data_IF_765109168006
#
_entry.id   IF_765109168006
#
_cell.length_a   1.000
_cell.length_b   1.000
_cell.length_c   1.000
_cell.angle_alpha   90.00
_cell.angle_beta   90.00
_cell.angle_gamma   90.00
#
_symmetry.space_group_name_H-M   'P 1'
#
loop_
_entity.id
_entity.type
_entity.pdbx_description
1 polymer ?
#
# COMPACT_ATOMS: atom_id res chain seq x y z
N UNK A 1 -13.43 -11.01 17.12
CA UNK A 1 -12.15 -10.36 16.43
C UNK A 1 -12.25 -10.78 14.79
N UNK A 2 -11.63 -10.14 13.32
CA UNK A 2 -11.69 -10.58 12.37
C UNK A 2 -10.35 -10.99 11.91
N UNK A 3 -10.32 -12.01 11.40
CA UNK A 3 -9.18 -12.91 11.17
C UNK A 3 -8.12 -12.21 10.58
N UNK A 4 -6.88 -12.10 9.95
CA UNK A 4 -6.10 -11.63 9.26
C UNK A 4 -6.36 -11.67 7.93
N UNK A 5 -6.79 -13.05 7.44
CA UNK A 5 -7.43 -13.16 6.09
C UNK A 5 -8.48 -12.59 6.06
N UNK A 6 -9.39 -11.79 6.48
CA UNK A 6 -10.71 -11.34 6.12
C UNK A 6 -10.20 -10.22 5.93
N UNK A 7 -9.21 -9.52 6.76
CA UNK A 7 -8.53 -8.18 6.97
C UNK A 7 -7.93 -7.89 5.61
N UNK A 8 -6.92 -8.62 5.57
CA UNK A 8 -6.42 -8.59 3.75
C UNK A 8 -7.25 -8.86 2.61
N UNK A 9 -8.56 -9.72 2.52
CA UNK A 9 -9.26 -9.67 1.46
C UNK A 9 -9.99 -8.23 1.47
N UNK A 10 -10.27 -7.46 2.25
CA UNK A 10 -11.07 -6.27 2.90
C UNK A 10 -9.88 -5.19 1.97
N UNK A 11 -8.88 -5.13 2.19
CA UNK A 11 -7.70 -4.23 1.96
C UNK A 11 -7.20 -4.30 0.52
N UNK A 12 -7.35 -5.66 -0.04
CA UNK A 12 -6.81 -5.79 -1.74
C UNK A 12 -8.78 -5.36 -2.16
N UNK A 13 -9.86 -5.10 -1.40
CA UNK A 13 -10.99 -5.00 -2.52
C UNK A 13 -10.93 -3.35 -2.32
N UNK A 14 -10.36 -2.87 -1.27
CA UNK A 14 -10.52 -1.43 -0.94
C UNK A 14 -8.86 -0.58 -1.78
N UNK A 15 -8.04 -1.37 -2.48
CA UNK A 15 -6.97 -0.93 -3.03
C UNK A 15 -7.24 -0.98 -4.82
N UNK A 16 -8.38 -2.03 -5.15
CA UNK A 16 -8.80 -2.47 -6.29
C UNK A 16 -10.03 -1.51 -6.81
N UNK A 17 -10.53 -0.73 -5.72
CA UNK A 17 -11.36 0.01 -5.63
C UNK A 17 -11.30 1.58 -6.01
N UNK A 18 -10.02 2.00 -5.73
CA UNK A 18 -9.10 3.25 -5.74
C UNK A 18 -9.57 3.78 -7.33
N UNK A 19 -10.19 4.59 -7.48
CA UNK A 19 -10.72 5.15 -8.16
C UNK A 19 -9.41 6.81 -8.43
N UNK A 20 -8.91 7.09 -9.40
CA UNK A 20 -8.20 8.73 -9.54
C UNK A 20 -8.85 9.36 -9.94
N UNK A 21 -9.90 9.43 -9.84
CA UNK A 21 -11.15 10.40 -10.61
C UNK A 21 -11.25 11.53 -8.81
N UNK A 22 -10.36 11.34 -7.73
CA UNK A 22 -10.39 11.85 -6.76
C UNK A 22 -9.33 13.14 -6.78
N UNK A 23 -8.63 12.94 -7.71
CA UNK A 23 -7.13 13.96 -7.81
C UNK A 23 -6.40 12.53 -6.52
N UNK A 24 -4.82 13.11 -6.47
CA UNK A 24 -3.59 12.95 -6.05
C UNK A 24 -4.14 12.66 -4.37
N UNK A 25 -5.11 13.98 -3.68
CA UNK A 25 -5.24 13.79 -2.86
C UNK A 25 -6.65 12.60 -2.18
N UNK A 26 -7.35 12.62 -3.02
CA UNK A 26 -8.33 11.67 -3.03
C UNK A 26 -7.73 10.39 -2.49
N UNK A 27 -6.92 9.67 -3.58
CA UNK A 27 -6.07 8.43 -3.37
C UNK A 27 -5.25 8.46 -2.15
N UNK A 28 -4.40 9.48 -1.71
CA UNK A 28 -4.09 9.15 -0.56
C UNK A 28 -4.32 9.37 0.93
N UNK A 29 -5.50 10.22 0.93
CA UNK A 29 -6.74 9.75 2.07
C UNK A 29 -6.93 8.48 1.70
N UNK A 30 -7.57 7.20 0.18
CA UNK A 30 -7.50 5.76 0.91
C UNK A 30 -6.20 5.08 1.42
N UNK A 31 -5.35 5.15 0.59
CA UNK A 31 -3.89 4.92 1.30
C UNK A 31 -3.65 5.15 3.22
N UNK A 32 -3.87 6.01 3.50
CA UNK A 32 -3.74 6.49 4.76
C UNK A 32 -4.90 5.60 5.87
N UNK A 33 -5.73 5.65 5.10
CA UNK A 33 -6.78 4.37 5.78
C UNK A 33 -6.51 3.13 5.55
N UNK A 34 -5.94 2.57 4.24
CA UNK A 34 -5.49 1.37 4.78
C UNK A 34 -3.98 1.08 5.70
N UNK A 35 -3.28 1.83 5.04
CA UNK A 35 -2.19 1.95 6.38
C UNK A 35 -2.48 1.70 7.56
N UNK A 36 -3.85 2.80 8.08
CA UNK A 36 -3.97 2.36 9.55
C UNK A 36 -4.90 1.43 10.09
N UNK A 37 -5.09 0.64 9.11
CA UNK A 37 -6.03 -0.90 8.90
C UNK A 37 -4.69 -1.88 9.38
N UNK A 38 -4.21 -1.93 8.27
CA UNK A 38 -2.77 -2.46 8.26
C UNK A 38 -2.02 -2.66 9.64
N UNK A 39 -1.70 -1.35 9.89
CA UNK A 39 -1.10 -1.05 11.18
C UNK A 39 -1.68 -1.88 12.34
N UNK A 40 -3.08 -2.00 12.75
CA UNK A 40 -3.86 -2.14 13.47
C UNK A 40 -4.13 -3.61 13.34
N UNK A 41 -3.45 -4.36 12.41
CA UNK A 41 -3.31 -5.46 12.59
C UNK A 41 -2.00 -6.16 12.08
N UNK A 42 -0.53 -4.85 12.24
CA UNK A 42 0.41 -5.66 12.62
C UNK A 42 1.21 -6.41 11.31
N UNK A 43 0.50 -6.00 9.91
CA UNK A 43 0.45 -6.23 8.42
C UNK A 43 1.94 -5.07 8.22
N UNK A 44 2.95 -4.98 8.36
CA UNK A 44 4.17 -4.30 8.32
C UNK A 44 4.35 -4.36 6.86
N UNK A 45 4.62 -4.98 5.83
CA UNK A 45 4.67 -4.83 4.61
C UNK A 45 3.66 -4.01 3.77
N UNK A 46 2.26 -4.07 4.17
CA UNK A 46 1.09 -3.30 3.51
C UNK A 46 1.80 -1.53 4.32
N UNK A 47 1.72 -1.47 5.54
CA UNK A 47 2.25 -0.57 6.31
C UNK A 47 3.18 0.62 5.55
N UNK A 48 4.78 -0.39 5.02
CA UNK A 48 5.52 -0.19 4.85
C UNK A 48 5.58 0.57 3.23
N UNK A 49 4.77 -0.42 2.66
CA UNK A 49 4.64 0.25 1.16
C UNK A 49 3.21 1.41 0.95
N UNK A 50 2.38 1.42 2.11
CA UNK A 50 1.58 2.42 2.04
C UNK A 50 2.16 3.63 2.25
N UNK A 51 3.23 3.91 2.78
CA UNK A 51 3.70 5.23 3.67
C UNK A 51 4.34 5.37 2.85
N UNK A 52 5.03 4.93 1.60
CA UNK A 52 5.98 5.28 0.67
C UNK A 52 5.30 5.60 -0.64
N UNK A 53 4.18 5.01 -0.80
CA UNK A 53 2.84 5.60 -1.66
C UNK A 53 2.97 6.88 -1.33
N UNK A 54 2.16 7.31 0.26
CA UNK A 54 1.72 8.69 0.48
C UNK A 54 3.14 9.72 0.12
N UNK A 55 4.24 9.03 0.56
CA UNK A 55 6.08 9.74 0.19
C UNK A 55 5.67 10.80 -1.41
N UNK A 56 5.42 9.08 -2.61
CA UNK A 56 5.67 9.45 -3.48
C UNK A 56 4.20 10.41 -4.28
N UNK A 57 3.27 10.49 -3.30
CA UNK A 57 1.70 11.09 -3.54
C UNK A 57 2.17 12.54 -3.60
N UNK A 58 2.77 12.76 -2.00
CA UNK A 58 3.46 14.16 -1.65
C UNK A 58 4.19 14.88 -2.55
N UNK A 59 5.09 13.77 -3.28
CA UNK A 59 5.82 14.43 -4.13
C UNK A 59 5.27 14.95 -5.87
N UNK A 60 4.35 14.15 -5.64
CA UNK A 60 3.30 14.91 -6.75
C UNK A 60 3.51 13.79 -7.79
N UNK A 61 4.07 12.57 -8.05
CA UNK A 61 3.59 11.68 -8.62
C UNK A 61 2.18 10.75 -8.77
N UNK A 62 2.30 10.98 -10.23
CA UNK A 62 0.79 10.58 -10.80
C UNK A 62 0.58 9.83 -11.72
N UNK A 63 -0.55 9.10 -12.39
CA UNK A 63 -0.78 8.56 -13.24
C UNK A 63 0.08 6.87 -13.29
N UNK A 64 0.60 6.61 -14.17
CA UNK A 64 1.38 4.80 -14.63
C UNK A 64 2.38 4.76 -13.40
N UNK A 65 3.01 5.67 -12.82
CA UNK A 65 3.63 5.67 -11.56
C UNK A 65 3.23 5.40 -9.81
N UNK A 66 1.61 5.82 -9.96
CA UNK A 66 1.04 5.65 -8.74
C UNK A 66 0.04 3.91 -8.67
N UNK A 67 -0.50 3.84 -10.58
CA UNK A 67 -1.17 2.17 -10.69
C UNK A 67 0.19 1.75 -9.92
N UNK A 68 1.63 1.59 -10.55
CA UNK A 68 2.85 0.30 -9.91
C UNK A 68 2.79 0.26 -8.67
N UNK A 69 2.84 1.11 -7.96
CA UNK A 69 2.60 1.68 -6.62
C UNK A 69 1.12 0.89 -5.60
N UNK A 70 0.38 1.52 -6.54
CA UNK A 70 -1.11 0.25 -5.86
C UNK A 70 -1.03 -1.12 -6.04
N UNK A 71 -0.17 -1.70 -7.51
CA UNK A 71 -0.09 -2.89 -7.56
C UNK A 71 0.89 -3.89 -6.14
N UNK A 72 2.01 -2.88 -6.22
CA UNK A 72 2.72 -3.10 -4.94
C UNK A 72 2.31 -3.14 -3.76
N UNK A 73 1.26 -2.05 -3.61
CA UNK A 73 0.83 -2.49 -2.17
C UNK A 73 -0.81 -3.47 -1.80
N UNK A 74 -1.14 -3.90 -2.93
CA UNK A 74 -1.96 -4.87 -3.31
C UNK A 74 -0.94 -5.92 -2.75
N UNK A 75 0.09 -6.60 -3.81
CA UNK A 75 0.92 -7.46 -3.31
C UNK A 75 1.14 -7.42 -1.89
N UNK A 76 1.99 -6.19 -1.29
CA UNK A 76 1.95 -6.06 0.05
C UNK A 76 1.19 -6.69 1.20
N UNK A 77 -0.19 -6.00 1.20
CA UNK A 77 -1.62 -6.81 1.72
C UNK A 77 -1.78 -8.60 1.34
N UNK A 78 -1.86 -9.00 0.21
CA UNK A 78 -1.63 -10.52 0.10
C UNK A 78 -0.33 -11.34 0.39
N UNK A 79 0.64 -10.71 0.62
CA UNK A 79 1.95 -11.63 1.04
C UNK A 79 1.67 -12.53 2.67
N UNK A 80 2.22 -13.51 2.27
CA UNK A 80 1.37 -14.44 3.50
C UNK A 80 2.31 -14.29 4.74
N UNK A 81 3.35 -13.66 4.55
CA UNK A 81 4.64 -12.82 5.36
C UNK A 81 4.19 -11.65 5.72
N UNK A 82 3.92 -11.13 6.94
CA UNK A 82 3.53 -10.26 7.44
C UNK A 82 4.49 -9.39 7.94
N UNK A 83 5.95 -10.22 8.51
CA UNK A 83 7.11 -9.75 9.02
C UNK A 83 7.85 -8.88 8.71
N UNK A 84 8.60 -8.42 9.43
CA UNK A 84 10.08 -7.54 9.31
C UNK A 84 10.94 -7.57 8.13
N UNK A 85 11.05 -8.90 8.02
CA UNK A 85 11.67 -9.37 6.72
C UNK A 85 11.68 -9.17 5.64
N UNK A 86 9.71 -9.33 5.39
CA UNK A 86 9.08 -9.08 4.40
C UNK A 86 8.90 -7.28 3.91
N UNK A 87 8.99 -6.80 5.27
CA UNK A 87 8.98 -5.63 4.83
C UNK A 87 9.99 -5.39 4.10
N UNK A 88 10.72 -5.68 4.68
CA UNK A 88 12.48 -5.28 4.20
C UNK A 88 12.83 -5.47 2.97
N UNK A 89 12.05 -6.95 2.14
CA UNK A 89 12.66 -7.13 1.20
C UNK A 89 11.37 -6.17 0.42
N UNK A 90 9.83 -5.72 0.20
CA UNK A 90 9.11 -4.85 -0.25
C UNK A 90 9.72 -3.63 -0.40
N UNK A 91 10.58 -3.19 0.65
CA UNK A 91 10.89 -1.51 0.98
C UNK A 91 12.19 -1.51 -0.50
N UNK A 92 12.89 -2.64 -0.22
CA UNK A 92 14.06 -2.85 -1.26
C UNK A 92 13.45 -2.75 -2.92
N UNK A 93 12.44 -3.78 -2.92
CA UNK A 93 11.80 -4.23 -4.46
C UNK A 93 11.42 -2.24 -5.06
N UNK A 94 10.49 -1.61 -4.04
CA UNK A 94 9.85 -0.02 -4.71
C UNK A 94 11.16 0.71 -4.54
N UNK A 95 12.31 0.49 -3.92
CA UNK A 95 13.58 1.56 -3.93
C UNK A 95 14.17 0.83 -5.54
N UNK A 96 14.03 -0.42 -5.54
CA UNK A 96 14.70 -0.82 -7.44
C UNK A 96 13.78 0.06 -8.36
N UNK A 97 12.32 -0.50 -7.81
CA UNK A 97 11.10 0.33 -9.08
C UNK A 97 10.69 1.40 -9.44
N UNK A 98 10.61 2.10 -8.04
CA UNK A 98 10.39 3.45 -8.23
C UNK A 98 11.80 4.40 -8.04
N UNK A 99 12.92 4.50 -7.62
CA UNK A 99 13.60 5.06 -7.74
C UNK A 99 13.63 6.11 -9.00
N UNK A 100 13.33 7.45 -8.80
CA UNK A 100 13.67 8.05 -10.46
C UNK A 100 14.34 8.91 -9.45
#
# INVERSE_FOLDING_TARGET
MIGTTEVKADLVRRIGAIEWRGGPRGVAVEVDRIRAIASAHRMLPAVKVAHMLEGALARGEHGALVHGWLAMLQEAVACERQDEAASAAFAAACSVRFAA
#
